data_IF_116148857796
#
_entry.id   IF_116148857796
#
_cell.length_a   1.000
_cell.length_b   1.000
_cell.length_c   1.000
_cell.angle_alpha   90.00
_cell.angle_beta   90.00
_cell.angle_gamma   90.00
#
_symmetry.space_group_name_H-M   'P 1'
#
loop_
_entity.id
_entity.type
_entity.pdbx_description
1 polymer ?
#
# COMPACT_ATOMS: atom_id res chain seq x y z
N UNK A 1 7.96 0.18 -28.23
CA UNK A 1 7.79 1.65 -27.89
C UNK A 1 7.49 1.21 -26.14
N UNK A 2 8.65 1.72 -25.22
CA UNK A 2 9.22 1.27 -23.61
C UNK A 2 8.37 2.23 -23.31
N UNK A 3 6.82 1.96 -22.61
CA UNK A 3 6.06 2.13 -21.25
C UNK A 3 7.18 2.73 -20.41
N UNK A 4 7.61 4.04 -20.38
CA UNK A 4 8.42 3.93 -18.87
C UNK A 4 7.27 4.19 -17.74
N UNK A 5 7.10 2.98 -16.95
CA UNK A 5 6.48 2.81 -15.82
C UNK A 5 6.49 3.87 -14.37
N UNK A 6 5.64 4.33 -14.52
CA UNK A 6 5.63 5.49 -13.14
C UNK A 6 6.36 5.12 -12.02
N UNK A 7 7.28 5.41 -11.35
CA UNK A 7 7.27 5.19 -9.63
C UNK A 7 7.01 6.15 -9.21
N UNK A 8 6.13 5.92 -8.03
CA UNK A 8 6.13 7.38 -7.52
C UNK A 8 6.41 6.74 -5.70
N UNK A 9 6.50 7.62 -4.73
CA UNK A 9 6.40 7.59 -3.56
C UNK A 9 5.61 7.27 -2.73
N UNK A 10 5.22 6.82 -1.35
CA UNK A 10 4.18 6.81 -0.58
C UNK A 10 3.48 7.98 -0.62
N UNK A 11 4.20 9.01 -0.35
CA UNK A 11 3.83 10.12 0.64
C UNK A 11 2.87 10.73 -1.27
N UNK A 12 3.72 10.81 -1.98
CA UNK A 12 2.63 10.99 -3.55
C UNK A 12 2.04 10.34 -3.70
N UNK A 13 1.48 9.49 -3.20
CA UNK A 13 0.79 8.68 -3.64
C UNK A 13 -0.69 8.78 -2.59
N UNK A 14 -0.01 9.01 -1.00
CA UNK A 14 -0.90 9.31 0.04
C UNK A 14 -1.64 10.92 -0.71
N UNK A 15 -0.97 11.58 -0.62
CA UNK A 15 -1.67 12.93 -1.27
C UNK A 15 -2.44 13.15 -2.72
N UNK A 16 -2.29 12.01 -3.50
CA UNK A 16 -2.82 11.83 -4.79
C UNK A 16 -4.17 11.75 -4.65
N UNK A 17 -4.60 10.16 -3.41
CA UNK A 17 -5.54 10.20 -2.81
C UNK A 17 -6.09 10.74 -1.67
N UNK A 18 -5.71 12.06 -1.54
CA UNK A 18 -6.35 12.77 -0.26
C UNK A 18 -6.26 12.36 0.97
N UNK A 19 -5.24 11.23 1.41
CA UNK A 19 -5.60 10.29 2.01
C UNK A 19 -4.28 10.83 3.02
N UNK A 20 -3.69 9.96 4.10
CA UNK A 20 -2.94 9.74 4.87
C UNK A 20 -2.13 8.60 5.27
N UNK A 21 -0.57 8.96 5.67
CA UNK A 21 0.44 7.80 5.53
C UNK A 21 1.43 7.84 6.97
N UNK A 22 1.60 6.45 6.97
CA UNK A 22 2.24 6.10 8.09
C UNK A 22 3.08 5.33 7.92
N UNK A 23 4.42 5.31 8.47
CA UNK A 23 5.29 4.66 8.07
C UNK A 23 6.78 5.46 7.35
N UNK A 24 7.03 4.57 6.48
CA UNK A 24 8.47 5.17 5.47
C UNK A 24 7.50 6.15 3.98
N UNK A 25 7.23 7.32 4.13
CA UNK A 25 6.99 7.88 3.30
C UNK A 25 7.56 8.05 1.44
N UNK A 26 8.60 7.62 1.41
CA UNK A 26 9.46 7.78 0.64
C UNK A 26 9.90 6.53 -0.15
N UNK A 27 9.14 5.82 0.50
CA UNK A 27 9.57 4.39 -0.40
C UNK A 27 8.52 4.36 -1.53
N UNK A 28 9.58 3.97 -2.43
CA UNK A 28 9.40 3.82 -4.15
C UNK A 28 8.34 2.70 -4.34
N UNK A 29 6.74 3.01 -4.71
CA UNK A 29 6.50 2.12 -5.56
C UNK A 29 6.17 1.78 -6.60
N UNK A 30 6.10 0.90 -7.51
CA UNK A 30 6.26 0.42 -9.13
C UNK A 30 5.44 -0.01 -9.74
N UNK A 31 4.51 -1.38 -8.66
CA UNK A 31 3.67 -1.55 -9.19
C UNK A 31 2.15 -2.22 -8.35
N UNK A 32 0.90 -2.47 -8.22
CA UNK A 32 0.17 -2.68 -7.91
C UNK A 32 0.11 -4.54 -7.38
N UNK A 33 -0.08 -5.40 -6.52
CA UNK A 33 0.02 -6.76 -6.59
C UNK A 33 -0.94 -7.03 -4.90
N UNK A 34 -1.20 -8.38 -5.83
CA UNK A 34 -2.08 -8.67 -4.51
C UNK A 34 -1.10 -8.96 -3.23
N UNK A 35 -2.54 -9.27 -2.08
CA UNK A 35 -1.38 -9.18 -0.91
C UNK A 35 -0.48 -10.90 -0.55
N UNK A 36 -0.41 -11.91 -1.33
CA UNK A 36 0.28 -12.95 -1.36
C UNK A 36 0.65 -12.86 -2.67
N UNK A 37 1.60 -11.91 -3.45
CA UNK A 37 2.50 -11.64 -4.51
C UNK A 37 3.29 -10.59 -4.38
N UNK A 38 2.80 -9.62 -3.75
CA UNK A 38 3.13 -8.40 -3.18
C UNK A 38 4.55 -8.08 -2.75
N UNK A 39 5.38 -7.83 -3.37
CA UNK A 39 7.17 -7.77 -2.79
C UNK A 39 7.21 -6.02 -2.51
N UNK A 40 8.59 -5.93 -1.82
CA UNK A 40 8.54 -4.76 -1.05
C UNK A 40 8.46 -2.99 -1.54
N UNK A 41 8.45 -3.58 -3.20
CA UNK A 41 8.22 -2.16 -4.04
C UNK A 41 6.57 -2.12 -4.75
N UNK A 42 5.94 -3.14 -3.78
CA UNK A 42 4.67 -3.10 -4.59
C UNK A 42 3.89 -2.32 -3.51
N UNK A 43 2.68 -1.78 -4.40
CA UNK A 43 0.92 -1.90 -3.51
C UNK A 43 -0.15 -2.61 -2.91
N UNK A 44 -0.41 -2.82 -1.87
CA UNK A 44 -1.46 -3.90 -1.88
C UNK A 44 -2.85 -2.94 -1.11
N UNK A 45 -3.97 -3.45 -1.07
CA UNK A 45 -4.81 -3.18 -0.71
C UNK A 45 -6.06 -4.21 -0.06
N UNK A 46 -6.27 -3.72 1.64
CA UNK A 46 -6.72 -4.32 2.52
C UNK A 46 -8.33 -4.02 2.72
N UNK A 47 -9.31 -4.70 2.11
CA UNK A 47 -10.59 -4.10 1.81
C UNK A 47 -11.29 -5.48 2.40
N UNK A 48 -10.95 -6.48 3.04
CA UNK A 48 -12.07 -7.74 3.66
C UNK A 48 -11.46 -8.18 5.05
N UNK A 49 -11.91 -8.81 5.58
CA UNK A 49 -11.57 -9.84 6.85
C UNK A 49 -10.97 -10.52 6.35
N UNK A 50 -10.61 -11.23 5.41
CA UNK A 50 -9.52 -12.11 4.29
C UNK A 50 -8.17 -11.47 4.60
N UNK A 51 -7.92 -10.33 3.89
CA UNK A 51 -7.02 -9.46 3.36
C UNK A 51 -6.75 -8.97 4.31
N UNK A 52 -7.21 -8.64 5.90
CA UNK A 52 -6.75 -8.22 7.11
C UNK A 52 -5.64 -9.27 7.59
N UNK A 53 -5.84 -10.55 7.35
CA UNK A 53 -5.28 -11.86 7.32
C UNK A 53 -3.88 -11.90 7.30
N UNK A 54 -4.21 -11.50 5.85
CA UNK A 54 -3.55 -11.37 4.65
C UNK A 54 -2.25 -11.17 4.49
N UNK A 55 -2.85 -9.40 5.29
CA UNK A 55 -1.77 -8.29 4.99
C UNK A 55 -0.74 -8.49 6.19
N UNK A 56 -0.96 -9.02 7.29
CA UNK A 56 0.29 -9.61 7.91
C UNK A 56 1.26 -10.13 7.54
N UNK A 57 0.55 -11.65 6.77
CA UNK A 57 2.12 -11.93 6.29
C UNK A 57 2.83 -11.32 4.15
N UNK A 58 2.30 -10.51 3.96
CA UNK A 58 2.27 -9.80 2.83
C UNK A 58 3.62 -9.10 3.01
N UNK A 59 4.59 -9.09 2.03
CA UNK A 59 5.92 -8.54 1.63
C UNK A 59 5.59 -6.66 0.78
N UNK A 60 4.46 -6.47 1.27
CA UNK A 60 4.19 -5.34 0.03
C UNK A 60 4.83 -3.95 0.89
N UNK A 61 5.48 -3.39 0.23
CA UNK A 61 6.14 -2.34 0.17
C UNK A 61 5.64 -1.47 0.84
N UNK A 62 3.64 -1.18 0.51
CA UNK A 62 3.42 -0.05 0.73
C UNK A 62 1.42 -0.79 0.78
N UNK A 63 0.31 -0.74 2.01
CA UNK A 63 -0.90 -1.19 2.36
C UNK A 63 -1.75 -0.20 2.50
N UNK A 64 -2.63 -0.13 1.57
CA UNK A 64 -4.14 0.94 1.61
C UNK A 64 -5.24 -0.06 2.32
N UNK A 65 -5.04 0.59 3.72
CA UNK A 65 -5.52 -0.17 4.58
C UNK A 65 -6.76 0.73 5.23
N UNK A 66 -8.03 0.71 5.79
CA UNK A 66 -9.27 1.36 6.44
C UNK A 66 -8.25 1.97 7.50
N UNK A 67 -9.23 2.62 8.16
CA UNK A 67 -8.77 3.54 9.32
C UNK A 67 -8.18 2.53 10.75
N UNK A 68 -9.28 2.32 10.70
CA UNK A 68 -9.48 0.53 11.38
C UNK A 68 -8.28 -0.47 12.21
N UNK A 69 -7.68 -0.18 10.88
CA UNK A 69 -6.46 -1.46 10.43
C UNK A 69 -5.12 -1.36 11.07
N UNK A 70 -4.45 -1.18 12.03
CA UNK A 70 -2.98 -1.42 12.23
C UNK A 70 -2.19 -2.51 12.19
N UNK A 71 -0.85 -2.04 11.16
CA UNK A 71 0.01 -3.16 10.68
C UNK A 71 1.44 -2.28 11.43
N UNK A 72 2.01 -2.73 12.65
CA UNK A 72 3.05 -1.92 13.24
C UNK A 72 4.08 -2.26 12.80
N UNK A 73 5.15 -1.32 12.36
CA UNK A 73 6.04 -1.02 11.62
C UNK A 73 6.22 -1.59 10.00
N UNK A 74 4.69 -1.34 9.52
CA UNK A 74 4.51 -1.31 8.22
C UNK A 74 4.18 0.18 7.42
N UNK A 75 4.83 0.22 6.18
CA UNK A 75 3.78 1.52 5.27
C UNK A 75 2.53 1.50 5.12
N UNK A 76 1.63 2.04 5.86
CA UNK A 76 0.53 2.32 5.32
C UNK A 76 -0.40 3.75 4.54
N UNK A 77 -1.10 3.04 3.95
CA UNK A 77 -1.85 4.75 3.21
C UNK A 77 -3.50 4.18 3.78
N UNK A 78 -3.99 5.13 4.81
CA UNK A 78 -5.52 5.19 5.27
C UNK A 78 -6.39 5.60 4.59
N UNK A 79 -7.41 5.26 3.96
CA UNK A 79 -8.45 5.46 3.20
C UNK A 79 -9.36 4.99 4.02
N UNK A 80 -10.39 5.94 3.95
CA UNK A 80 -12.09 5.14 4.10
C UNK A 80 -12.61 4.17 3.20
N UNK A 81 -12.72 4.04 2.35
CA UNK A 81 -12.79 3.15 1.27
C UNK A 81 -11.98 2.67 0.49
N UNK A 82 -11.20 1.44 0.77
CA UNK A 82 -9.71 1.23 0.17
C UNK A 82 -10.49 0.15 -1.07
N UNK A 83 -11.07 0.42 -2.12
CA UNK A 83 -11.82 -0.01 -3.30
C UNK A 83 -11.14 0.18 -4.19
#
# INVERSE_FOLDING_TARGET
MTTRRPTLRVLDLAELLGATFEGDGDRTITAAAPLEAAGASDISFVVSAKARREAVASAAGCLVVPPDLDLEGRTMIRVRHPR
#
